data_IF_427339993038
#
_entry.id   IF_427339993038
#
_cell.length_a   1.000
_cell.length_b   1.000
_cell.length_c   1.000
_cell.angle_alpha   90.00
_cell.angle_beta   90.00
_cell.angle_gamma   90.00
#
_symmetry.space_group_name_H-M   'P 1'
#
loop_
_entity.id
_entity.type
_entity.pdbx_description
1 polymer ?
#
# COMPACT_ATOMS: atom_id res chain seq x y z
N UNK A 1 -12.73 7.92 12.74
CA UNK A 1 -12.84 7.47 11.18
C UNK A 1 -11.80 8.36 11.14
N UNK A 2 -10.59 7.28 10.42
CA UNK A 2 -9.58 8.17 10.22
C UNK A 2 -8.98 8.05 8.47
N UNK A 3 -9.28 9.53 7.89
CA UNK A 3 -9.48 9.74 6.98
C UNK A 3 -8.50 9.06 5.99
N UNK A 4 -6.81 9.00 6.41
CA UNK A 4 -5.94 8.32 6.03
C UNK A 4 -6.35 7.08 5.34
N UNK A 5 -6.87 6.29 6.62
CA UNK A 5 -7.18 4.77 6.73
C UNK A 5 -7.93 4.07 5.41
N UNK A 6 -9.77 5.63 5.55
CA UNK A 6 -10.19 4.93 4.47
C UNK A 6 -9.86 5.71 2.73
N UNK A 7 -8.62 6.48 2.52
CA UNK A 7 -8.35 6.53 1.79
C UNK A 7 -7.14 5.41 0.84
N UNK A 8 -6.35 4.80 2.36
CA UNK A 8 -5.99 3.81 1.50
C UNK A 8 -6.74 2.51 1.39
N UNK A 9 -7.70 2.66 2.26
CA UNK A 9 -8.59 0.99 1.99
C UNK A 9 -9.34 1.02 0.28
N UNK A 10 -9.65 2.48 -0.37
CA UNK A 10 -10.25 2.88 -1.34
C UNK A 10 -9.49 2.54 -2.46
N UNK A 11 -8.16 2.58 -1.97
CA UNK A 11 -6.82 2.71 -2.64
C UNK A 11 -6.60 1.16 -3.51
N UNK A 12 -7.47 0.52 -2.47
CA UNK A 12 -7.03 -1.24 -2.90
C UNK A 12 -8.26 -1.80 -3.66
N UNK A 13 -8.83 -1.12 -4.32
CA UNK A 13 -10.13 -0.77 -5.60
C UNK A 13 -9.62 -0.53 -6.58
N UNK A 14 -8.44 0.25 -6.97
CA UNK A 14 -8.06 0.75 -8.16
C UNK A 14 -7.22 -0.24 -9.24
N UNK A 15 -7.11 0.03 -10.27
CA UNK A 15 -6.80 -1.33 -11.12
C UNK A 15 -5.52 -0.57 -11.51
N UNK A 16 -4.66 -1.22 -12.40
CA UNK A 16 -3.24 -1.25 -12.39
C UNK A 16 -2.95 0.14 -13.63
N UNK A 17 -3.97 0.00 -14.17
CA UNK A 17 -4.24 1.91 -14.87
C UNK A 17 -4.52 2.67 -13.94
N UNK A 18 -5.55 2.50 -13.26
CA UNK A 18 -6.15 3.45 -12.51
C UNK A 18 -4.59 4.86 -11.36
N UNK A 19 -4.00 3.07 -10.70
CA UNK A 19 -3.35 3.88 -9.96
C UNK A 19 -2.19 4.65 -11.37
N UNK A 20 -1.82 4.12 -11.92
CA UNK A 20 -0.76 4.98 -13.17
C UNK A 20 -0.84 6.25 -13.39
N UNK A 21 -2.05 6.15 -13.76
CA UNK A 21 -2.86 7.46 -14.23
C UNK A 21 -3.01 8.71 -13.29
N UNK A 22 -3.41 7.89 -11.99
CA UNK A 22 -3.53 8.86 -10.72
C UNK A 22 -2.22 9.09 -10.23
N UNK A 23 -1.20 8.65 -10.17
CA UNK A 23 0.45 8.57 -9.97
C UNK A 23 1.29 9.79 -10.04
N UNK A 24 0.28 9.63 -12.10
CA UNK A 24 1.07 10.68 -13.32
C UNK A 24 0.22 12.05 -12.35
N UNK A 25 -1.06 11.95 -12.47
CA UNK A 25 -1.67 13.22 -12.17
C UNK A 25 -1.41 13.51 -10.56
N UNK A 26 -1.13 12.94 -9.80
CA UNK A 26 -0.80 13.38 -8.55
C UNK A 26 0.96 14.21 -8.65
N UNK A 27 1.91 13.39 -9.98
CA UNK A 27 3.08 14.36 -9.92
C UNK A 27 3.10 15.07 -10.43
N UNK A 28 2.17 15.45 -11.56
CA UNK A 28 1.87 16.63 -11.91
C UNK A 28 1.52 17.44 -11.68
N UNK A 29 0.08 17.44 -10.21
CA UNK A 29 -0.11 18.72 -9.34
C UNK A 29 0.75 18.95 -8.05
N UNK A 30 1.63 18.10 -7.87
CA UNK A 30 2.80 18.23 -7.08
C UNK A 30 3.89 19.07 -7.84
N UNK A 31 3.88 19.13 -8.49
CA UNK A 31 5.22 20.00 -9.63
C UNK A 31 4.34 21.28 -9.60
N UNK A 32 3.44 21.86 -10.15
CA UNK A 32 2.82 22.64 -10.07
C UNK A 32 2.89 23.46 -8.96
N UNK A 33 2.21 22.83 -7.83
CA UNK A 33 2.34 23.05 -6.35
C UNK A 33 3.93 24.09 -5.68
N UNK A 34 4.92 23.06 -6.32
CA UNK A 34 6.43 22.74 -6.06
C UNK A 34 6.53 24.22 -6.68
N UNK A 35 6.56 24.73 -8.14
CA UNK A 35 6.80 26.10 -8.57
C UNK A 35 5.86 26.94 -8.17
N UNK A 36 5.01 27.09 -7.69
CA UNK A 36 3.94 28.41 -6.46
C UNK A 36 5.08 28.66 -5.38
N UNK A 37 5.62 27.20 -4.55
CA UNK A 37 6.24 27.47 -3.33
C UNK A 37 5.48 27.24 -1.91
N UNK A 38 4.10 26.44 -2.44
CA UNK A 38 2.90 25.93 -1.77
C UNK A 38 3.53 24.64 -1.33
N UNK A 39 4.34 24.94 -0.18
CA UNK A 39 5.62 23.60 0.27
C UNK A 39 4.11 23.01 1.14
N UNK A 40 3.22 22.75 1.60
CA UNK A 40 2.17 22.13 2.29
C UNK A 40 1.38 21.20 1.34
N UNK A 41 1.06 22.11 0.37
CA UNK A 41 0.06 20.83 -1.15
C UNK A 41 1.15 20.01 -1.89
N UNK A 42 2.51 20.40 -1.71
CA UNK A 42 3.85 19.63 -2.11
C UNK A 42 3.61 18.58 -1.17
N UNK A 43 3.41 18.83 0.27
CA UNK A 43 3.69 17.14 1.50
C UNK A 43 2.72 16.67 1.13
N UNK A 44 1.51 17.32 0.59
CA UNK A 44 -0.12 16.53 0.66
C UNK A 44 -0.16 15.39 -0.59
N UNK A 45 0.36 16.26 -1.84
CA UNK A 45 0.25 15.03 -2.80
C UNK A 45 1.76 14.34 -3.08
N UNK A 46 2.85 14.80 -2.33
CA UNK A 46 4.28 13.16 -1.97
C UNK A 46 3.55 12.31 -1.15
N UNK A 47 2.35 12.67 -0.19
CA UNK A 47 1.80 11.42 0.40
C UNK A 47 0.98 10.84 -0.39
N UNK A 48 -0.06 11.42 -0.95
CA UNK A 48 -1.24 10.82 -2.40
C UNK A 48 -0.02 9.80 -3.43
N UNK A 49 1.07 10.26 -3.58
CA UNK A 49 2.11 9.28 -4.82
C UNK A 49 2.71 8.24 -3.78
N UNK A 50 3.24 8.70 -2.10
CA UNK A 50 3.60 7.20 -1.83
C UNK A 50 1.90 6.66 -1.75
N UNK A 51 1.22 6.41 -1.03
CA UNK A 51 0.27 5.47 -1.20
C UNK A 51 0.01 4.90 -2.34
N UNK A 52 0.02 5.61 -3.67
CA UNK A 52 -0.01 4.83 -4.88
C UNK A 52 1.05 4.14 -5.25
N UNK A 53 1.97 4.24 -4.86
CA UNK A 53 3.29 3.17 -5.26
C UNK A 53 3.36 1.85 -4.07
N UNK A 54 2.56 2.35 -2.65
CA UNK A 54 2.44 1.14 -1.15
C UNK A 54 1.53 0.42 -2.28
N UNK A 55 0.57 0.69 -2.19
CA UNK A 55 -0.41 -0.38 -3.24
C UNK A 55 0.21 -0.95 -4.52
N UNK A 56 0.53 -0.46 -5.44
CA UNK A 56 1.25 -1.04 -6.49
C UNK A 56 2.20 -1.92 -6.19
N UNK A 57 2.93 -1.87 -5.22
CA UNK A 57 4.13 -2.78 -4.40
C UNK A 57 2.96 -3.85 -4.09
N UNK A 58 2.21 -3.72 -2.98
CA UNK A 58 1.24 -4.22 -2.24
C UNK A 58 0.74 -5.57 -3.73
N UNK A 59 0.00 -5.04 -4.66
CA UNK A 59 -0.16 -6.05 -5.80
C UNK A 59 0.67 -6.70 -6.65
N UNK A 60 1.98 -5.89 -6.92
CA UNK A 60 2.85 -7.09 -7.29
C UNK A 60 3.58 -8.14 -6.18
N UNK A 61 3.53 -8.09 -4.87
CA UNK A 61 3.70 -9.05 -4.24
C UNK A 61 2.39 -9.76 -4.23
N UNK A 62 1.12 -9.59 -4.06
CA UNK A 62 -0.13 -10.33 -4.32
C UNK A 62 0.12 -11.29 -5.45
N UNK A 63 0.20 -10.93 -6.81
CA UNK A 63 0.52 -11.89 -7.95
C UNK A 63 1.62 -12.36 -8.09
N UNK A 64 3.01 -12.16 -7.10
CA UNK A 64 3.75 -13.01 -7.33
C UNK A 64 3.14 -14.41 -5.99
N UNK A 65 2.48 -14.14 -5.02
CA UNK A 65 2.12 -14.79 -4.40
C UNK A 65 1.24 -16.21 -4.77
N UNK A 66 0.41 -15.52 -5.47
CA UNK A 66 -0.60 -16.09 -6.41
C UNK A 66 -0.03 -16.87 -7.76
N UNK A 67 1.05 -16.51 -7.94
CA UNK A 67 1.87 -17.44 -8.84
C UNK A 67 2.54 -18.46 -8.14
N UNK A 68 3.26 -18.09 -6.95
CA UNK A 68 3.71 -19.18 -6.40
C UNK A 68 2.44 -20.31 -5.61
N UNK A 69 1.81 -19.72 -5.75
CA UNK A 69 0.42 -20.61 -4.96
C UNK A 69 0.09 -21.33 -6.26
N UNK A 70 0.20 -21.10 -7.45
CA UNK A 70 -0.56 -21.64 -8.49
C UNK A 70 0.59 -23.03 -8.79
N UNK A 71 2.41 -22.38 -8.46
CA UNK A 71 2.66 -23.30 -8.61
C UNK A 71 2.94 -24.65 -8.02
N UNK A 72 3.03 -24.43 -7.16
CA UNK A 72 3.22 -25.10 -5.82
C UNK A 72 2.31 -25.70 -4.74
N UNK A 73 0.76 -25.20 -4.95
CA UNK A 73 -0.31 -25.42 -4.34
C UNK A 73 -0.29 -25.27 -2.71
N UNK A 74 0.91 -24.44 -2.62
CA UNK A 74 0.78 -23.44 -1.01
C UNK A 74 0.58 -22.45 -0.94
N UNK A 75 -0.21 -21.65 -0.34
CA UNK A 75 -0.10 -20.52 -0.01
C UNK A 75 0.32 -19.95 0.88
N UNK A 76 1.31 -18.91 0.88
CA UNK A 76 2.08 -18.21 1.52
C UNK A 76 2.01 -17.07 1.95
N UNK A 77 0.56 -16.98 3.16
CA UNK A 77 0.26 -15.09 3.67
C UNK A 77 1.71 -15.20 4.46
N UNK A 78 2.12 -14.01 4.18
CA UNK A 78 2.59 -13.46 5.16
C UNK A 78 1.85 -13.47 6.35
N UNK A 79 1.97 -13.85 7.71
CA UNK A 79 1.59 -13.68 8.85
C UNK A 79 0.97 -12.27 9.23
N UNK A 80 -0.44 -12.36 9.50
CA UNK A 80 -1.10 -10.68 9.67
C UNK A 80 -0.62 -10.25 10.77
N UNK A 81 0.42 -9.35 10.68
CA UNK A 81 0.97 -8.54 11.90
C UNK A 81 -0.42 -7.97 12.45
N UNK A 82 -0.87 -8.27 12.66
CA UNK A 82 -2.60 -7.51 13.01
C UNK A 82 -3.00 -8.54 14.56
N UNK A 83 -2.37 -9.84 14.52
CA UNK A 83 -2.59 -10.60 15.60
C UNK A 83 -1.74 -10.57 16.63
N UNK A 84 -0.71 -9.21 17.03
CA UNK A 84 -0.80 -9.46 18.39
C UNK A 84 -1.18 -8.69 19.71
N UNK A 85 -2.07 -9.61 19.77
CA UNK A 85 -2.93 -9.39 21.13
C UNK A 85 -3.56 -10.98 21.54
N UNK A 86 -2.82 -12.23 21.12
CA UNK A 86 -3.20 -13.48 22.42
C UNK A 86 -2.43 -14.64 21.86
N UNK A 87 -0.93 -14.34 21.92
CA UNK A 87 -0.77 -15.94 22.05
C UNK A 87 1.05 -15.77 23.12
N UNK A 88 1.38 -15.22 24.34
CA UNK A 88 2.40 -15.77 25.09
C UNK A 88 1.97 -16.86 26.04
N UNK A 89 2.29 -18.22 25.15
CA UNK A 89 1.97 -19.13 26.15
C UNK A 89 2.93 -20.70 25.67
N UNK A 90 3.93 -21.17 26.36
CA UNK A 90 4.16 -22.59 26.56
C UNK A 90 5.39 -22.62 25.47
N UNK A 91 6.83 -22.55 25.49
CA UNK A 91 7.70 -22.89 24.96
C UNK A 91 8.80 -22.73 25.49
N UNK A 92 8.98 -23.33 27.02
CA UNK A 92 10.68 -23.50 27.13
C UNK A 92 10.15 -24.75 28.66
N UNK A 93 10.09 -26.01 28.03
CA UNK A 93 10.42 -27.19 29.06
C UNK A 93 11.24 -27.94 27.48
N UNK A 94 12.33 -28.33 27.42
CA UNK A 94 13.33 -28.90 27.73
C UNK A 94 14.16 -28.76 27.03
#
# INVERSE_FOLDING_TARGET
MNAVRDLAQSLKSFDDCEIRVYTRFATEWRDQRLTEGSAEEVAFWNAIVSMLLEERQRRATEVRRLEMMYRTGKDLKEPDLDDEQGHIDDYASY
#
